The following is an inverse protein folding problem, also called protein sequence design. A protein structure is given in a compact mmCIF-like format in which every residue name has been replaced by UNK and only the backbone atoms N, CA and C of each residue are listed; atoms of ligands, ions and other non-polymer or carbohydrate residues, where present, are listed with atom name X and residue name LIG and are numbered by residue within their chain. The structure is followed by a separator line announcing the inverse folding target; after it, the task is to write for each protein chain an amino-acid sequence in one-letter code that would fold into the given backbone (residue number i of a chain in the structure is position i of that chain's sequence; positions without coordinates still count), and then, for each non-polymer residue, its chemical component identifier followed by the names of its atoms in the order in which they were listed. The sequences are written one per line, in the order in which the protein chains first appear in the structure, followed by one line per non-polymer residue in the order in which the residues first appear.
data_IF_185563616228
#
_entry.id   IF_185563616228
#
_cell.length_a   1.000
_cell.length_b   1.000
_cell.length_c   1.000
_cell.angle_alpha   90.00
_cell.angle_beta   90.00
_cell.angle_gamma   90.00
#
_symmetry.space_group_name_H-M   'P 1'
#
loop_
_entity.id
_entity.type
_entity.pdbx_description
1 polymer ?
#
# COMPACT_ATOMS: atom_id res chain seq x y z
N UNK A 1 -8.41 -13.63 -19.87
CA UNK A 1 -8.80 -12.49 -18.55
C UNK A 1 -7.54 -12.17 -18.76
N UNK A 2 -7.12 -10.73 -19.35
CA UNK A 2 -5.87 -10.46 -18.81
C UNK A 2 -6.32 -9.43 -18.01
N UNK A 3 -4.86 -9.75 -16.84
CA UNK A 3 -5.09 -9.04 -15.23
C UNK A 3 -4.75 -7.79 -15.28
N UNK A 4 -5.02 -7.07 -15.58
CA UNK A 4 -4.31 -5.81 -15.70
C UNK A 4 -3.44 -5.04 -14.29
N UNK A 5 -2.40 -5.86 -13.95
CA UNK A 5 -1.90 -5.06 -12.90
C UNK A 5 -1.12 -3.61 -13.24
N UNK A 6 -0.75 -2.85 -12.73
CA UNK A 6 -0.59 -1.57 -12.84
C UNK A 6 0.78 -1.35 -12.56
N UNK A 7 2.19 -1.15 -12.46
CA UNK A 7 3.12 -0.85 -12.55
C UNK A 7 3.57 0.54 -12.90
N UNK A 8 3.88 1.78 -12.10
CA UNK A 8 4.09 2.45 -12.13
C UNK A 8 5.52 3.50 -11.82
N UNK A 9 6.64 3.79 -12.68
CA UNK A 9 7.98 4.42 -12.30
C UNK A 9 7.98 5.76 -12.44
N UNK A 10 8.31 6.41 -10.84
CA UNK A 10 8.05 7.55 -10.70
C UNK A 10 9.28 8.05 -10.79
N UNK A 11 8.99 9.28 -11.08
CA UNK A 11 10.50 10.75 -11.45
C UNK A 11 10.72 11.54 -9.98
N UNK A 12 11.02 11.60 -9.73
CA UNK A 12 11.80 12.69 -8.38
C UNK A 12 10.51 13.85 -8.07
N UNK A 13 10.00 14.50 -9.57
CA UNK A 13 8.79 15.32 -9.77
C UNK A 13 7.89 14.58 -9.03
N UNK A 14 7.52 13.92 -9.34
CA UNK A 14 6.27 12.96 -8.89
C UNK A 14 6.46 12.56 -7.59
N UNK A 15 7.60 11.98 -6.68
CA UNK A 15 7.41 11.89 -5.35
C UNK A 15 7.41 12.97 -4.50
N UNK A 16 7.80 14.52 -5.32
CA UNK A 16 7.42 15.39 -4.47
C UNK A 16 6.23 16.04 -4.54
N UNK A 17 5.84 15.79 -5.51
CA UNK A 17 4.04 15.64 -6.00
C UNK A 17 2.95 14.50 -5.01
N UNK A 18 3.76 13.66 -4.37
CA UNK A 18 3.06 12.76 -3.26
C UNK A 18 1.91 13.52 -2.67
N UNK A 19 0.58 13.57 -2.76
CA UNK A 19 -0.53 14.27 -2.34
C UNK A 19 -0.85 14.05 -1.15
N UNK A 20 -1.05 14.53 0.00
CA UNK A 20 -1.41 14.53 0.91
C UNK A 20 -2.88 15.04 1.04
N UNK A 21 -3.84 13.65 1.08
CA UNK A 21 -5.42 14.06 1.27
C UNK A 21 -5.17 13.82 2.65
N UNK A 22 -4.42 15.25 3.31
CA UNK A 22 -5.44 15.84 4.22
C UNK A 22 -6.69 16.85 3.92
N UNK A 23 -8.27 15.94 3.91
CA UNK A 23 -9.37 16.76 3.79
C UNK A 23 -8.55 18.43 4.10
N UNK A 24 -8.31 19.33 3.52
CA UNK A 24 -8.91 21.17 4.08
C UNK A 24 -7.83 20.93 4.91
N UNK A 25 -6.01 21.34 4.22
CA UNK A 25 -5.77 22.47 5.10
C UNK A 25 -5.11 23.63 3.88
N UNK A 26 -6.14 24.23 3.86
CA UNK A 26 -5.33 25.44 3.17
C UNK A 26 -4.06 26.15 3.98
N UNK A 27 -3.17 26.79 3.63
CA UNK A 27 -2.10 27.15 4.45
C UNK A 27 -2.69 28.25 5.45
N UNK A 28 -2.85 28.06 6.66
CA UNK A 28 -3.14 28.74 7.75
C UNK A 28 -3.04 28.01 9.06
N UNK A 29 -1.52 28.55 9.68
CA UNK A 29 -1.47 28.38 10.54
C UNK A 29 -2.74 27.95 11.91
N UNK A 30 -2.43 26.56 12.07
CA UNK A 30 -3.29 25.86 13.34
C UNK A 30 -2.81 25.85 14.79
N UNK A 31 -3.42 26.60 15.22
CA UNK A 31 -2.62 26.98 17.00
C UNK A 31 -3.55 25.68 17.57
N UNK A 32 -2.51 25.07 18.55
CA UNK A 32 -2.60 24.21 19.57
C UNK A 32 -3.74 24.69 20.42
N UNK A 33 -4.93 24.41 20.64
CA UNK A 33 -5.83 24.49 21.66
C UNK A 33 -7.41 24.49 21.56
N UNK A 34 -8.03 23.16 21.13
CA UNK A 34 -9.75 23.20 21.53
C UNK A 34 -10.34 21.90 22.44
N UNK A 35 -10.58 21.90 23.42
CA UNK A 35 -10.97 20.50 24.26
C UNK A 35 -12.63 20.87 24.93
N UNK A 36 -12.81 19.28 24.13
CA UNK A 36 -14.18 18.56 24.66
C UNK A 36 -15.72 19.92 24.10
N UNK A 37 -16.71 18.93 23.52
CA UNK A 37 -17.53 18.01 24.04
C UNK A 37 -18.76 17.35 23.35
N UNK A 38 -19.29 16.41 23.93
CA UNK A 38 -20.22 15.56 22.93
C UNK A 38 -21.45 15.94 22.94
N UNK A 39 -22.30 15.81 21.95
CA UNK A 39 -23.87 15.65 21.69
C UNK A 39 -24.51 14.18 21.54
N UNK A 40 -25.51 13.84 22.58
CA UNK A 40 -25.74 12.82 21.93
C UNK A 40 -27.65 13.31 21.30
N UNK A 41 -27.87 12.35 20.18
CA UNK A 41 -29.68 12.62 20.29
C UNK A 41 -30.28 11.54 20.15
N UNK A 42 -31.27 10.75 21.15
CA UNK A 42 -32.25 9.51 21.24
C UNK A 42 -33.40 10.09 20.49
N UNK A 43 -34.47 9.66 20.00
CA UNK A 43 -34.81 8.18 20.34
C UNK A 43 -36.04 7.64 19.18
N UNK A 44 -35.59 5.95 18.70
CA UNK A 44 -37.06 5.10 19.24
C UNK A 44 -38.22 5.29 18.05
N UNK A 45 -38.62 3.50 18.14
CA UNK A 45 -40.06 3.69 17.36
C UNK A 45 -39.37 3.09 15.64
N UNK A 46 -39.91 1.62 15.61
CA UNK A 46 -40.71 0.87 15.28
C UNK A 46 -40.40 -0.48 14.98
N UNK A 47 -40.92 -1.66 15.93
CA UNK A 47 -40.37 -3.06 15.68
C UNK A 47 -41.01 -3.25 14.53
N UNK A 48 -40.86 -3.70 13.25
CA UNK A 48 -41.75 -5.25 12.43
C UNK A 48 -40.70 -6.14 12.05
N UNK A 49 -40.77 -7.32 12.47
CA UNK A 49 -40.48 -8.93 12.29
C UNK A 49 -41.14 -9.10 10.67
N UNK A 50 -40.59 -8.45 9.40
CA UNK A 50 -40.85 -9.12 8.47
C UNK A 50 -39.81 -10.35 8.12
N UNK A 51 -40.22 -11.65 8.31
CA UNK A 51 -39.74 -13.06 7.30
C UNK A 51 -40.29 -12.78 6.44
N UNK A 52 -40.28 -12.91 5.34
CA UNK A 52 -40.32 -13.16 3.62
C UNK A 52 -38.96 -13.58 3.30
N UNK A 53 -38.57 -14.50 3.04
CA UNK A 53 -37.87 -15.70 1.97
C UNK A 53 -37.20 -14.61 1.35
N UNK A 54 -35.69 -14.58 1.48
CA UNK A 54 -34.87 -14.19 0.81
C UNK A 54 -34.11 -15.05 0.21
N UNK A 55 -34.67 -15.70 -1.29
CA UNK A 55 -34.79 -16.10 -1.77
C UNK A 55 -33.07 -17.03 -1.73
N UNK A 56 -32.98 -18.52 -0.87
CA UNK A 56 -31.53 -18.49 -0.66
C UNK A 56 -30.67 -19.16 -1.82
N UNK A 57 -31.02 -18.49 -2.64
CA UNK A 57 -30.64 -18.96 -4.36
C UNK A 57 -29.72 -17.90 -5.12
N UNK A 58 -30.23 -16.55 -3.92
CA UNK A 58 -29.75 -15.45 -4.67
C UNK A 58 -28.59 -14.65 -3.89
N UNK A 59 -28.71 -15.43 -2.73
CA UNK A 59 -27.29 -15.41 -1.55
C UNK A 59 -25.99 -16.18 -1.91
N UNK A 60 -26.30 -17.48 -2.51
CA UNK A 60 -24.92 -18.03 -3.24
C UNK A 60 -24.47 -18.03 -4.36
N UNK A 61 -24.91 -17.18 -5.33
CA UNK A 61 -24.80 -16.81 -6.45
C UNK A 61 -23.91 -15.37 -5.69
N UNK A 62 -24.73 -13.82 -5.23
CA UNK A 62 -23.86 -13.22 -4.94
C UNK A 62 -22.43 -12.96 -3.98
N UNK A 63 -22.29 -14.35 -3.30
CA UNK A 63 -21.68 -15.01 -2.16
C UNK A 63 -20.35 -14.83 -3.10
N UNK A 64 -20.44 -16.11 -4.00
CA UNK A 64 -19.52 -16.67 -5.29
C UNK A 64 -19.02 -15.27 -5.92
N UNK A 65 -19.62 -14.72 -6.71
CA UNK A 65 -18.91 -13.48 -7.29
C UNK A 65 -18.23 -12.19 -6.54
N UNK A 66 -18.78 -12.68 -5.55
CA UNK A 66 -17.66 -11.55 -4.68
C UNK A 66 -16.23 -12.47 -4.28
N UNK A 67 -16.57 -13.64 -4.30
CA UNK A 67 -15.44 -14.66 -3.92
C UNK A 67 -14.27 -14.70 -4.66
N UNK A 68 -14.86 -14.45 -6.21
CA UNK A 68 -14.27 -14.93 -7.22
C UNK A 68 -13.42 -13.28 -7.57
N UNK A 69 -14.29 -12.21 -7.36
CA UNK A 69 -13.78 -10.84 -7.74
C UNK A 69 -12.17 -10.38 -6.68
N UNK A 70 -12.68 -11.39 -4.99
CA UNK A 70 -11.47 -10.80 -4.28
C UNK A 70 -10.36 -11.97 -4.81
N UNK A 71 -10.72 -13.07 -5.18
CA UNK A 71 -8.92 -13.51 -5.83
C UNK A 71 -9.20 -13.54 -7.15
N UNK A 72 -9.64 -12.11 -7.78
CA UNK A 72 -8.86 -12.09 -9.15
C UNK A 72 -8.10 -11.11 -8.73
N UNK A 73 -8.44 -10.03 -7.66
CA UNK A 73 -7.70 -8.88 -6.64
C UNK A 73 -6.58 -9.07 -6.19
N UNK A 74 -6.34 -10.09 -5.20
CA UNK A 74 -5.52 -10.68 -4.77
C UNK A 74 -4.15 -11.02 -5.75
N UNK A 75 -5.06 -11.47 -7.26
CA UNK A 75 -3.85 -12.00 -7.87
C UNK A 75 -3.75 -11.01 -8.53
N UNK A 76 -4.18 -9.85 -9.11
CA UNK A 76 -3.33 -8.65 -9.44
C UNK A 76 -2.37 -7.88 -9.03
N UNK A 77 -2.59 -7.80 -7.35
CA UNK A 77 -1.36 -7.90 -6.43
C UNK A 77 -0.60 -8.42 -6.76
N UNK A 78 -0.68 -9.36 -6.61
CA UNK A 78 0.60 -10.22 -6.54
C UNK A 78 1.22 -10.19 -7.93
N UNK A 79 0.74 -10.39 -9.11
CA UNK A 79 1.61 -10.04 -10.56
C UNK A 79 1.68 -8.95 -10.65
N UNK A 80 1.74 -7.40 -10.11
CA UNK A 80 2.15 -6.50 -10.29
C UNK A 80 3.31 -6.38 -9.00
N UNK A 81 2.91 -6.89 -7.80
CA UNK A 81 3.85 -7.34 -7.06
C UNK A 81 5.19 -7.50 -7.47
N UNK A 82 4.95 -9.03 -8.25
CA UNK A 82 6.45 -10.33 -8.13
C UNK A 82 6.63 -9.23 -10.05
N UNK A 83 6.17 -8.79 -10.73
CA UNK A 83 6.90 -8.08 -11.72
C UNK A 83 7.70 -7.53 -11.50
N UNK A 84 7.43 -6.32 -10.76
CA UNK A 84 7.91 -4.74 -9.95
C UNK A 84 9.61 -5.94 -9.46
N UNK A 85 9.35 -6.08 -8.54
CA UNK A 85 10.30 -7.02 -7.62
C UNK A 85 11.39 -7.85 -8.51
N UNK A 86 10.72 -8.36 -10.39
CA UNK A 86 11.81 -9.56 -10.86
C UNK A 86 12.42 -8.10 -11.53
N UNK A 87 11.90 -7.14 -12.04
CA UNK A 87 12.16 -5.95 -12.90
C UNK A 87 13.29 -4.76 -12.65
N UNK A 88 13.23 -4.79 -11.17
CA UNK A 88 13.63 -3.56 -10.59
C UNK A 88 14.19 -3.86 -9.51
N UNK A 89 14.72 -4.82 -8.81
CA UNK A 89 15.48 -5.54 -7.71
C UNK A 89 16.26 -6.47 -8.01
N UNK A 90 17.59 -5.44 -7.51
CA UNK A 90 19.49 -6.14 -7.99
C UNK A 90 19.69 -6.46 -6.99
N UNK A 91 21.04 -7.19 -7.20
CA UNK A 91 21.71 -7.73 -5.92
C UNK A 91 22.26 -6.92 -5.43
N UNK A 92 23.08 -6.60 -4.20
CA UNK A 92 23.95 -5.71 -3.74
C UNK A 92 23.41 -4.53 -3.51
N UNK A 93 21.68 -4.34 -3.65
CA UNK A 93 20.68 -3.14 -3.30
C UNK A 93 20.52 -2.90 -2.34
N UNK A 94 20.41 -1.43 -1.75
CA UNK A 94 19.62 -0.93 -0.96
C UNK A 94 18.41 -0.36 -1.29
N UNK A 95 17.04 -1.15 -0.15
CA UNK A 95 16.01 -1.07 -1.15
C UNK A 95 14.89 -0.35 -0.12
N UNK A 96 13.64 0.90 -0.67
CA UNK A 96 12.58 1.49 0.40
C UNK A 96 11.86 0.23 -0.03
N UNK A 97 11.32 0.13 1.63
CA UNK A 97 9.67 -1.39 1.29
C UNK A 97 8.57 -0.54 1.98
N UNK A 98 7.81 -0.69 0.82
CA UNK A 98 6.13 0.47 1.61
C UNK A 98 5.39 -0.27 2.40
N UNK A 99 3.74 0.22 2.32
CA UNK A 99 3.13 -0.54 3.12
C UNK A 99 1.80 -0.99 2.54
N UNK A 100 1.18 -1.53 3.09
CA UNK A 100 -0.29 -2.22 2.48
C UNK A 100 -0.42 -3.29 2.22
N UNK A 101 -1.57 -3.48 1.71
CA UNK A 101 -1.86 -5.09 1.52
C UNK A 101 -0.53 -6.04 0.05
N UNK A 102 -0.46 -5.10 -0.87
CA UNK A 102 -0.23 -5.07 -2.23
C UNK A 102 1.39 -5.30 -1.45
N UNK A 103 2.03 -4.58 -0.65
CA UNK A 103 3.67 -4.97 -0.30
C UNK A 103 3.89 -6.05 0.18
N UNK A 104 3.04 -7.07 0.95
CA UNK A 104 2.89 -8.32 1.20
C UNK A 104 3.75 -9.42 0.52
N UNK A 105 3.11 -9.15 -0.81
CA UNK A 105 3.32 -10.06 -2.07
C UNK A 105 4.97 -9.53 -2.45
N UNK A 106 5.16 -8.54 -2.66
CA UNK A 106 6.75 -7.80 -3.16
C UNK A 106 7.28 -8.53 -2.19
N UNK A 107 7.57 -8.40 -1.10
CA UNK A 107 8.33 -9.18 0.30
C UNK A 107 8.65 -10.62 0.14
N UNK A 108 7.46 -10.91 0.27
CA UNK A 108 7.36 -12.36 -0.42
C UNK A 108 8.33 -12.37 -1.80
N UNK A 109 8.05 -12.01 -2.74
CA UNK A 109 8.79 -12.23 -4.22
C UNK A 109 10.38 -12.19 -3.40
N UNK A 110 10.76 -10.69 -2.52
CA UNK A 110 12.13 -9.98 -2.19
C UNK A 110 12.80 -11.82 -1.88
N UNK A 111 12.02 -12.42 -0.77
CA UNK A 111 12.55 -13.32 0.08
C UNK A 111 12.75 -14.67 -0.74
N UNK A 112 12.07 -15.21 -1.83
CA UNK A 112 12.04 -15.85 -2.66
C UNK A 112 13.21 -15.65 -3.69
N UNK A 113 13.61 -14.45 -3.89
CA UNK A 113 14.86 -14.47 -4.64
C UNK A 113 16.36 -14.14 -3.74
N UNK A 114 15.81 -13.76 -2.82
CA UNK A 114 16.88 -13.42 -1.55
C UNK A 114 17.33 -15.46 -1.46
N UNK A 115 16.62 -16.36 -1.29
CA UNK A 115 16.79 -17.63 -0.86
C UNK A 115 16.99 -17.95 -2.19
N UNK A 116 16.56 -18.03 -3.42
CA UNK A 116 16.80 -18.72 -4.45
C UNK A 116 18.23 -18.38 -5.23
N UNK A 117 18.54 -16.81 -5.62
CA UNK A 117 19.68 -16.23 -6.17
C UNK A 117 20.37 -15.88 -5.00
N UNK A 118 20.53 -15.83 -4.02
CA UNK A 118 21.42 -15.70 -3.14
C UNK A 118 21.48 -13.83 -3.04
N UNK A 119 20.76 -13.19 -3.56
CA UNK A 119 20.75 -11.50 -3.58
C UNK A 119 21.14 -11.35 -2.29
N UNK A 120 22.26 -10.00 -2.13
CA UNK A 120 22.26 -9.43 -0.97
C UNK A 120 21.42 -7.95 -0.76
N UNK A 121 20.39 -7.71 -0.23
CA UNK A 121 19.51 -6.71 -0.02
C UNK A 121 19.60 -6.05 1.40
N UNK A 122 19.42 -4.63 1.43
CA UNK A 122 18.98 -3.94 2.62
C UNK A 122 17.73 -3.37 2.68
N UNK A 123 17.02 -3.76 3.78
CA UNK A 123 15.29 -3.07 3.25
C UNK A 123 15.07 -2.61 4.55
N UNK A 124 14.93 -1.19 3.71
CA UNK A 124 14.60 -0.14 4.82
C UNK A 124 13.28 0.18 4.52
N UNK A 125 12.46 0.19 5.88
CA UNK A 125 10.75 0.51 6.04
C UNK A 125 10.32 1.48 6.16
N UNK A 126 8.43 1.41 5.38
CA UNK A 126 8.27 3.09 5.43
C UNK A 126 7.38 3.13 6.45
N UNK A 127 7.29 2.08 7.37
CA UNK A 127 6.18 2.10 8.65
C UNK A 127 6.76 0.90 9.56
N UNK A 128 6.11 0.69 10.37
CA UNK A 128 6.17 -0.38 11.66
C UNK A 128 5.18 -2.10 10.73
N UNK A 129 4.47 -1.48 10.34
CA UNK A 129 3.91 -2.98 9.40
C UNK A 129 5.37 -3.46 8.47
N UNK A 130 5.35 -2.34 7.57
CA UNK A 130 6.94 -3.35 6.58
C UNK A 130 7.52 -3.52 7.38
N UNK A 131 8.79 -2.83 8.90
CA UNK A 131 9.24 -3.20 9.25
C UNK A 131 9.31 -4.82 9.59
N UNK A 132 7.96 -5.16 10.25
CA UNK A 132 7.43 -6.60 10.56
C UNK A 132 7.56 -7.31 9.74
N UNK A 133 6.93 -7.28 8.66
CA UNK A 133 6.97 -7.93 7.36
C UNK A 133 8.63 -8.11 6.51
N UNK A 134 9.33 -7.48 6.78
CA UNK A 134 11.09 -7.87 6.22
C UNK A 134 11.30 -8.67 7.67
N UNK A 135 10.96 -8.05 8.94
CA UNK A 135 11.91 -9.37 9.73
C UNK A 135 11.37 -10.85 9.67
N UNK A 136 9.84 -10.92 9.62
CA UNK A 136 9.06 -11.96 9.10
C UNK A 136 9.68 -13.03 8.44
N UNK A 137 9.51 -12.20 7.01
CA UNK A 137 10.92 -12.97 5.88
C UNK A 137 12.37 -13.08 6.33
N UNK A 138 12.86 -13.00 6.75
CA UNK A 138 14.03 -13.18 7.54
C UNK A 138 14.93 -12.51 5.96
N UNK A 139 14.32 -10.96 5.87
CA UNK A 139 15.12 -10.09 5.39
C UNK A 139 15.97 -9.09 5.81
N UNK A 140 17.31 -8.73 6.00
CA UNK A 140 18.18 -7.49 6.39
C UNK A 140 17.68 -6.37 6.47
N UNK A 141 17.13 -6.41 7.68
CA UNK A 141 16.24 -4.63 7.88
C UNK A 141 17.97 -3.77 7.86
N UNK A 142 17.55 -2.34 7.37
CA UNK A 142 18.15 -1.26 7.57
C UNK A 142 17.64 -0.04 7.82
N UNK A 143 18.12 0.95 8.22
CA UNK A 143 17.55 2.48 8.66
C UNK A 143 18.04 3.16 7.38
N UNK A 144 17.58 4.90 7.68
CA UNK A 144 17.93 5.82 6.82
C UNK A 144 19.26 6.55 7.47
N UNK A 145 19.33 6.42 8.70
CA UNK A 145 20.40 6.73 9.09
C UNK A 145 22.13 6.40 8.88
N UNK A 146 21.48 5.22 8.29
CA UNK A 146 22.92 4.16 7.84
C UNK A 146 23.17 4.30 6.41
N UNK A 147 22.29 4.37 5.27
CA UNK A 147 21.70 3.89 4.84
C UNK A 147 21.19 5.34 4.30
N UNK A 148 21.27 6.59 4.00
CA UNK A 148 20.90 7.64 3.52
C UNK A 148 20.56 8.05 1.92
N UNK A 149 20.39 6.90 1.05
CA UNK A 149 20.88 6.89 -0.25
C UNK A 149 20.13 5.09 -0.53
N UNK A 150 19.11 5.07 -1.69
CA UNK A 150 18.41 3.96 -1.59
C UNK A 150 18.34 3.80 -2.97
N UNK A 151 18.41 2.67 -3.85
CA UNK A 151 18.48 1.89 -5.37
C UNK A 151 17.31 2.61 -5.99
N UNK A 152 16.30 1.60 -4.99
CA UNK A 152 14.78 1.46 -5.42
C UNK A 152 13.92 1.58 -4.20
N UNK A 153 12.51 2.07 -4.13
CA UNK A 153 11.75 1.96 -3.37
C UNK A 153 10.48 1.48 -3.84
N UNK A 154 9.96 0.43 -3.30
CA UNK A 154 8.73 0.13 -3.87
C UNK A 154 7.62 0.06 -3.01
N UNK A 155 6.80 0.57 -3.62
CA UNK A 155 5.22 1.08 -2.47
C UNK A 155 3.60 1.19 -3.27
N UNK A 156 2.77 1.08 -2.78
CA UNK A 156 1.20 1.07 -2.64
C UNK A 156 0.82 2.30 -2.97
N UNK A 157 0.04 2.28 -3.64
CA UNK A 157 -1.16 3.78 -4.10
C UNK A 157 -2.53 3.28 -3.89
N UNK A 158 -3.02 4.38 -2.70
CA UNK A 158 -4.53 4.36 -2.31
C UNK A 158 -5.50 4.63 -4.22
N UNK A 159 -5.03 5.76 -5.05
CA UNK A 159 -5.15 6.13 -6.18
C UNK A 159 -4.68 6.67 -6.60
N UNK A 160 -4.14 6.36 -8.27
CA UNK A 160 -3.57 6.69 -9.18
C UNK A 160 -4.34 7.08 -10.52
N UNK A 161 -3.92 8.59 -11.27
CA UNK A 161 -4.39 9.00 -11.96
C UNK A 161 -3.60 9.00 -13.63
N UNK A 162 -3.96 9.33 -14.73
CA UNK A 162 -3.45 8.70 -15.88
C UNK A 162 -1.58 9.68 -15.97
N UNK A 163 -1.64 10.78 -14.99
CA UNK A 163 -0.67 11.46 -15.02
C UNK A 163 0.22 10.82 -14.11
N UNK A 164 0.10 10.02 -13.32
CA UNK A 164 0.68 9.29 -12.66
C UNK A 164 1.01 10.37 -11.04
N UNK A 165 -0.36 10.89 -10.69
CA UNK A 165 -0.85 11.35 -9.79
C UNK A 165 -0.69 10.41 -8.62
N UNK A 166 0.00 10.27 -7.55
CA UNK A 166 -0.85 9.59 -6.38
C UNK A 166 -1.03 10.00 -5.38
N UNK A 167 -2.44 9.59 -4.75
CA UNK A 167 -2.93 9.36 -3.35
C UNK A 167 -2.71 8.32 -2.90
N UNK A 168 -1.94 8.51 -1.16
CA UNK A 168 -1.47 7.70 -0.52
C UNK A 168 -1.52 7.94 1.12
N UNK A 169 -1.55 7.04 1.80
CA UNK A 169 -1.57 7.27 2.73
C UNK A 169 -3.12 6.71 3.97
N UNK A 170 -3.78 6.30 3.24
CA UNK A 170 -4.73 5.40 3.71
C UNK A 170 -4.36 4.88 4.61
N UNK A 171 -3.00 4.15 5.03
CA UNK A 171 -2.31 3.72 6.38
C UNK A 171 -1.94 4.33 7.27
N UNK A 172 -1.72 5.37 6.79
CA UNK A 172 -1.07 6.19 8.14
C UNK A 172 -0.10 6.38 8.46
N UNK A 173 0.80 5.91 7.52
CA UNK A 173 2.35 5.51 7.11
C UNK A 173 3.04 7.34 6.50
N UNK A 174 2.37 7.90 5.55
CA UNK A 174 2.75 8.71 4.16
C UNK A 174 3.57 9.64 4.91
N UNK A 175 4.30 10.25 6.10
CA UNK A 175 5.13 10.99 6.16
C UNK A 175 6.53 10.33 6.11
N UNK A 176 6.32 8.89 5.90
CA UNK A 176 7.81 8.37 6.14
C UNK A 176 7.92 7.00 5.15
N UNK A 177 6.66 6.93 4.36
CA UNK A 177 6.52 6.66 3.06
C UNK A 177 7.37 7.48 2.03
N UNK A 178 7.07 9.08 2.78
CA UNK A 178 7.76 10.03 1.96
C UNK A 178 9.07 10.31 2.04
N UNK A 179 9.44 10.09 3.08
CA UNK A 179 11.05 10.24 3.05
C UNK A 179 11.77 9.50 2.57
N UNK A 180 11.34 8.13 2.50
CA UNK A 180 11.77 7.05 2.65
C UNK A 180 11.90 6.80 0.24
N UNK A 181 10.77 7.12 0.04
CA UNK A 181 10.82 7.50 -1.60
C UNK A 181 11.85 8.72 -1.84
N UNK A 182 11.93 9.85 -0.77
CA UNK A 182 12.53 10.61 -1.24
C UNK A 182 13.84 10.46 -1.79
N UNK A 183 14.55 9.57 -0.53
CA UNK A 183 16.00 9.14 -0.62
C UNK A 183 16.16 8.02 -1.90
N UNK A 184 15.20 7.50 -2.73
CA UNK A 184 15.26 6.36 -3.64
C UNK A 184 15.71 7.13 -5.25
N UNK A 185 16.89 6.33 -5.90
CA UNK A 185 16.35 6.65 -7.60
C UNK A 185 15.92 6.48 -7.90
N UNK A 186 15.08 5.45 -7.78
CA UNK A 186 13.96 4.40 -7.94
C UNK A 186 12.75 5.18 -7.14
N UNK A 187 11.64 5.00 -7.65
CA UNK A 187 10.16 4.71 -7.14
C UNK A 187 9.16 4.11 -7.59
N UNK A 188 9.04 2.90 -7.36
CA UNK A 188 7.95 1.87 -8.30
C UNK A 188 6.77 1.64 -7.69
N UNK A 189 5.68 2.09 -8.20
CA UNK A 189 4.38 1.87 -7.33
C UNK A 189 3.56 0.73 -8.02
N UNK A 190 3.02 -0.10 -6.89
CA UNK A 190 2.47 -0.99 -7.32
C UNK A 190 0.81 -1.41 -6.61
N UNK A 191 0.44 -1.14 -8.02
CA UNK A 191 -1.35 -0.98 -7.39
C UNK A 191 -1.97 -2.55 -8.61
N UNK A 192 -3.17 -2.78 -7.69
CA UNK A 192 -4.10 -3.50 -8.78
C UNK A 192 -4.83 -2.75 -9.41
N UNK A 193 -5.79 -3.51 -10.53
CA UNK A 193 -6.58 -3.05 -11.58
C UNK A 193 -7.70 -1.49 -11.14
N UNK A 194 -7.59 -1.58 -9.40
CA UNK A 194 -8.96 -0.78 -8.80
C UNK A 194 -8.77 0.60 -9.39
#
# INVERSE_FOLDING_TARGET
MVLNSKILVCNNFQIQRLLLVTLGVHAGVIDVGAVLRPHNLHSSFYKSNITSQVDKRTTSVQQKAKMNNVESLEKAKELAAYQAVDEFIQDNSVIGIGSGSTIIYAVQRIAQRVKSEGLKLICIPTSFQARQLIIENKLQLGDLETHSELDVTIDGADEVNSDLILIKGGGGCLTQEKIVASCAKKFIVIADYT
#
